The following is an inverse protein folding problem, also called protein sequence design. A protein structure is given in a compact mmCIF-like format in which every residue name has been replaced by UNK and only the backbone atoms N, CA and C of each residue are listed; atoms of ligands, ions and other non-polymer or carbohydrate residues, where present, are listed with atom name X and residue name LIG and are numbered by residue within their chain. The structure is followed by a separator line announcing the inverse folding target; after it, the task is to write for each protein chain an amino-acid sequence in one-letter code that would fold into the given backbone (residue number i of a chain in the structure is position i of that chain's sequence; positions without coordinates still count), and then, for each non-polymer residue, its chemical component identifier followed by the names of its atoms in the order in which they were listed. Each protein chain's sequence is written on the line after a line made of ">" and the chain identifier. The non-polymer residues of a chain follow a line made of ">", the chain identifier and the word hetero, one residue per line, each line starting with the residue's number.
data_IF_453728589605
#
_entry.id   IF_453728589605
#
_cell.length_a   1.000
_cell.length_b   1.000
_cell.length_c   1.000
_cell.angle_alpha   90.00
_cell.angle_beta   90.00
_cell.angle_gamma   90.00
#
_symmetry.space_group_name_H-M   'P 1'
#
loop_
_entity.id
_entity.type
_entity.pdbx_description
1 polymer ?
#
# COMPACT_ATOMS: atom_id res chain seq x y z
N UNK A 1 6.11 -5.31 15.90
CA UNK A 1 5.08 -5.16 15.30
C UNK A 1 5.73 -5.12 13.78
N UNK A 2 5.15 -6.40 12.82
CA UNK A 2 5.65 -6.59 11.57
C UNK A 2 4.27 -6.00 10.56
N UNK A 3 4.79 -4.94 9.48
CA UNK A 3 3.30 -4.92 8.56
C UNK A 3 4.21 -6.25 7.34
N UNK A 4 2.52 -6.70 6.88
CA UNK A 4 2.67 -7.90 6.00
C UNK A 4 1.49 -7.82 4.84
N UNK A 5 1.95 -8.07 3.61
CA UNK A 5 0.86 -8.10 2.38
C UNK A 5 0.67 -9.41 2.29
N UNK A 6 -0.96 -9.70 2.08
CA UNK A 6 -1.28 -11.30 1.61
C UNK A 6 -0.40 -11.33 -0.03
N UNK A 7 -0.39 -12.79 -0.32
CA UNK A 7 -0.04 -13.14 -1.57
C UNK A 7 -0.43 -12.80 -2.73
N UNK A 8 -2.13 -12.12 -2.60
CA UNK A 8 -2.58 -11.56 -3.06
C UNK A 8 -2.12 -10.22 -3.88
N UNK A 9 -2.11 -9.62 -2.79
CA UNK A 9 -1.66 -8.51 -2.60
C UNK A 9 -0.64 -7.94 -3.22
N UNK A 10 0.47 -9.07 -3.04
CA UNK A 10 1.89 -8.92 -3.29
C UNK A 10 2.22 -8.97 -4.85
N UNK A 11 1.46 -9.78 -5.42
CA UNK A 11 1.23 -9.67 -7.24
C UNK A 11 0.69 -8.52 -7.31
N UNK A 12 -0.66 -7.99 -6.85
CA UNK A 12 -1.49 -6.88 -7.61
C UNK A 12 0.12 -5.87 -7.65
N UNK A 13 0.36 -5.70 -6.50
CA UNK A 13 1.92 -4.33 -6.54
C UNK A 13 2.96 -4.53 -7.07
N UNK A 14 2.90 -6.04 -7.90
CA UNK A 14 4.14 -6.24 -8.72
C UNK A 14 3.47 -5.59 -9.81
N UNK A 15 2.72 -6.08 -10.33
CA UNK A 15 1.47 -5.87 -11.80
C UNK A 15 1.21 -4.57 -11.71
N UNK A 16 1.05 -4.25 -10.84
CA UNK A 16 1.06 -2.06 -10.95
C UNK A 16 2.21 -1.85 -11.43
N UNK A 17 2.99 -1.65 -10.70
CA UNK A 17 4.75 -0.96 -10.63
C UNK A 17 5.25 -1.84 -12.12
N UNK A 18 4.86 -2.44 -12.14
CA UNK A 18 5.55 -2.86 -13.44
C UNK A 18 4.86 -2.03 -15.11
N UNK A 19 2.99 -2.13 -14.97
CA UNK A 19 2.46 -1.04 -15.83
C UNK A 19 2.90 -0.01 -15.50
N UNK A 20 2.95 0.61 -14.45
CA UNK A 20 3.06 2.15 -14.08
C UNK A 20 4.73 2.51 -15.13
N UNK A 21 5.74 1.27 -14.83
CA UNK A 21 7.19 1.51 -15.71
C UNK A 21 8.36 2.58 -14.76
N UNK A 22 7.74 2.89 -13.28
CA UNK A 22 7.88 3.86 -12.57
C UNK A 22 7.96 4.00 -11.00
N UNK A 23 9.12 4.03 -10.04
CA UNK A 23 8.64 3.72 -8.58
C UNK A 23 9.23 2.62 -8.10
N UNK A 24 9.39 2.71 -6.50
CA UNK A 24 9.99 1.10 -6.02
C UNK A 24 9.07 0.57 -4.97
N UNK A 25 7.83 0.92 -4.89
CA UNK A 25 7.04 0.32 -4.03
C UNK A 25 5.84 1.02 -3.53
N UNK A 26 5.38 0.64 -2.60
CA UNK A 26 4.40 1.03 -1.52
C UNK A 26 4.38 1.65 -0.56
N UNK A 27 4.06 3.20 -0.33
CA UNK A 27 3.66 3.75 1.00
C UNK A 27 2.68 3.58 1.73
N UNK A 28 2.71 3.17 2.96
CA UNK A 28 1.55 3.24 3.86
C UNK A 28 0.98 4.46 4.50
N UNK A 29 0.91 5.55 4.62
CA UNK A 29 0.58 6.20 5.95
C UNK A 29 -0.55 6.83 6.11
N UNK A 30 -1.26 7.16 7.60
CA UNK A 30 -2.67 7.24 8.35
C UNK A 30 -2.50 8.95 8.26
N UNK A 31 -3.81 9.25 8.13
CA UNK A 31 -4.35 10.62 8.30
C UNK A 31 -5.38 10.54 9.27
N UNK A 32 -5.95 11.49 9.91
CA UNK A 32 -6.63 11.90 10.56
C UNK A 32 -7.92 12.11 10.07
N UNK A 33 -9.50 11.31 10.36
CA UNK A 33 -10.80 11.59 9.58
C UNK A 33 -11.52 11.50 10.10
N UNK A 34 -12.46 12.56 10.36
CA UNK A 34 -13.77 12.77 11.43
C UNK A 34 -13.42 12.91 13.21
N UNK A 35 -14.36 12.22 14.33
CA UNK A 35 -14.17 12.42 15.31
C UNK A 35 -13.17 12.04 15.91
N UNK A 36 -12.78 10.51 15.59
CA UNK A 36 -11.59 9.41 15.81
C UNK A 36 -11.10 8.50 15.03
N UNK A 37 -11.58 8.84 13.34
CA UNK A 37 -11.00 7.98 12.28
C UNK A 37 -9.59 8.12 11.81
N UNK A 38 -9.39 7.20 11.72
CA UNK A 38 -7.49 7.32 10.33
C UNK A 38 -8.23 6.09 9.30
N UNK A 39 -7.33 7.06 8.61
CA UNK A 39 -7.74 6.84 7.02
C UNK A 39 -6.15 6.85 6.35
#
# INVERSE_FOLDING_TARGET
>A
MSITLTEKAASYVKDYLARRGKGVGLRVGVKASGCSGLS
#
